data_IF_504197701886
#
_entry.id   IF_504197701886
#
_cell.length_a   1.000
_cell.length_b   1.000
_cell.length_c   1.000
_cell.angle_alpha   90.00
_cell.angle_beta   90.00
_cell.angle_gamma   90.00
#
_symmetry.space_group_name_H-M   'P 1'
#
loop_
_entity.id
_entity.type
_entity.pdbx_description
1 polymer ?
#
# COMPACT_ATOMS: atom_id res chain seq x y z
N UNK A 1 -9.60 24.86 11.64
CA UNK A 1 -8.80 24.72 11.16
C UNK A 1 -7.44 24.57 11.61
N UNK A 2 -7.00 23.28 12.77
CA UNK A 2 -6.51 22.72 13.35
C UNK A 2 -6.24 21.45 13.33
N UNK A 3 -5.19 20.41 13.49
CA UNK A 3 -4.67 19.38 13.75
C UNK A 3 -4.42 18.02 12.41
N UNK A 4 -3.53 18.69 11.75
CA UNK A 4 -2.89 17.58 10.91
C UNK A 4 -1.49 17.46 11.65
N UNK A 5 -1.36 16.57 12.62
CA UNK A 5 -0.36 15.95 12.60
C UNK A 5 0.04 14.96 13.48
N UNK A 6 0.78 13.77 13.07
CA UNK A 6 1.49 12.42 14.19
C UNK A 6 0.79 12.14 13.95
N UNK A 7 1.34 10.84 13.26
CA UNK A 7 1.76 9.50 13.41
C UNK A 7 2.69 9.46 12.59
N UNK A 8 3.76 9.17 13.92
CA UNK A 8 5.48 8.76 13.86
C UNK A 8 5.17 7.44 13.90
N UNK A 9 6.32 6.83 13.21
CA UNK A 9 6.29 5.62 12.78
C UNK A 9 7.70 5.30 13.07
N UNK A 10 8.55 4.68 14.44
CA UNK A 10 9.38 4.15 14.58
C UNK A 10 9.93 2.88 13.63
N UNK A 11 10.79 3.18 13.16
CA UNK A 11 11.69 1.94 12.10
C UNK A 11 11.94 0.55 13.23
N UNK A 12 12.03 -0.55 12.60
CA UNK A 12 12.23 -1.30 12.92
C UNK A 12 12.19 -2.27 10.99
N UNK A 13 13.61 -2.37 11.05
CA UNK A 13 14.15 -3.08 10.00
C UNK A 13 14.43 -4.45 10.14
N UNK A 14 14.58 -5.52 9.11
CA UNK A 14 14.76 -6.53 9.11
C UNK A 14 14.25 -7.75 9.19
N UNK A 15 13.97 -8.34 8.54
CA UNK A 15 13.38 -9.84 8.26
C UNK A 15 13.92 -10.68 7.09
N UNK A 16 15.24 -10.64 7.28
CA UNK A 16 16.20 -11.52 5.98
C UNK A 16 15.97 -12.94 6.49
N UNK A 17 15.44 -13.68 6.11
CA UNK A 17 15.83 -15.29 5.67
C UNK A 17 15.14 -16.26 4.77
N UNK A 18 16.82 -16.51 3.92
CA UNK A 18 16.25 -17.34 2.88
C UNK A 18 15.78 -19.05 2.89
N UNK A 19 14.52 -19.18 2.26
CA UNK A 19 14.75 -20.66 1.74
C UNK A 19 13.47 -21.45 1.46
N UNK A 20 13.13 -20.54 0.52
CA UNK A 20 12.14 -22.02 -0.73
C UNK A 20 12.82 -21.04 -2.22
N UNK A 21 13.82 -22.09 -2.48
CA UNK A 21 13.83 -21.69 -4.14
C UNK A 21 13.45 -22.76 -5.30
N UNK A 22 11.75 -22.05 -5.30
CA UNK A 22 10.96 -22.17 -6.99
C UNK A 22 9.66 -21.70 -6.17
N UNK A 23 9.30 -20.44 -6.95
CA UNK A 23 7.89 -19.80 -6.81
C UNK A 23 8.10 -18.17 -6.64
N UNK A 24 9.06 -17.58 -6.10
CA UNK A 24 9.36 -16.54 -5.99
C UNK A 24 9.77 -15.58 -7.23
N UNK A 25 9.07 -14.29 -7.04
CA UNK A 25 8.11 -13.63 -7.05
C UNK A 25 7.33 -12.24 -7.80
N UNK A 26 6.07 -12.63 -8.04
CA UNK A 26 5.15 -11.78 -9.03
C UNK A 26 4.84 -10.37 -8.82
N UNK A 27 5.45 -9.98 -7.39
CA UNK A 27 5.46 -8.59 -6.83
C UNK A 27 6.79 -7.69 -6.92
N UNK A 28 6.95 -6.56 -7.15
CA UNK A 28 8.13 -6.41 -6.97
C UNK A 28 8.30 -5.13 -5.82
N UNK A 29 7.48 -4.73 -4.56
CA UNK A 29 7.63 -4.08 -3.57
C UNK A 29 7.03 -5.13 -1.99
N UNK A 30 7.53 -4.92 -1.41
CA UNK A 30 7.00 -5.97 -0.13
C UNK A 30 7.54 -4.94 0.71
N UNK A 31 6.26 -4.36 1.98
CA UNK A 31 5.96 -3.17 2.69
C UNK A 31 4.99 -3.66 3.22
N UNK A 32 5.27 -3.22 4.91
CA UNK A 32 4.36 -3.18 6.14
C UNK A 32 3.73 -1.76 6.07
N UNK A 33 2.18 -1.65 6.24
CA UNK A 33 1.32 0.18 6.16
C UNK A 33 0.61 -0.08 6.84
N UNK A 34 -0.21 0.70 8.21
CA UNK A 34 -0.84 1.11 8.72
C UNK A 34 -2.06 1.27 7.86
N UNK A 35 -3.74 0.89 8.48
CA UNK A 35 -4.72 1.20 7.66
C UNK A 35 -5.47 2.76 8.42
N UNK A 36 -5.32 3.33 7.75
CA UNK A 36 -5.69 4.92 7.81
C UNK A 36 -7.44 5.24 7.04
N UNK A 37 -8.36 5.61 8.42
CA UNK A 37 -9.59 5.68 7.53
C UNK A 37 -9.55 7.73 7.24
N UNK A 38 -10.30 7.77 5.88
CA UNK A 38 -10.38 9.22 5.80
C UNK A 38 -12.02 9.35 5.82
N UNK A 39 -12.55 10.51 7.02
CA UNK A 39 -13.59 11.05 6.91
C UNK A 39 -14.20 11.87 5.54
N UNK A 40 -14.92 11.18 4.77
CA UNK A 40 -15.94 11.68 3.68
C UNK A 40 -17.46 11.18 3.62
N UNK A 41 -18.12 11.17 2.98
CA UNK A 41 -19.15 10.47 2.34
C UNK A 41 -18.72 9.66 1.85
N UNK A 42 -19.25 8.54 2.87
CA UNK A 42 -19.06 6.79 3.58
C UNK A 42 -17.62 6.92 3.52
N UNK A 43 -17.25 6.82 4.51
CA UNK A 43 -15.48 6.06 4.88
C UNK A 43 -14.99 5.21 4.38
N UNK A 44 -13.62 5.90 3.56
CA UNK A 44 -13.35 5.37 2.94
C UNK A 44 -11.67 5.19 3.49
N UNK A 45 -11.42 3.84 3.21
CA UNK A 45 -10.10 2.82 4.20
C UNK A 45 -8.63 3.50 3.24
N UNK A 46 -7.55 2.75 3.77
CA UNK A 46 -6.73 3.09 2.96
C UNK A 46 -5.48 2.50 3.36
N UNK A 47 -4.46 1.90 2.92
CA UNK A 47 -2.95 1.50 3.41
C UNK A 47 -1.98 2.62 3.07
N UNK A 48 -1.22 3.30 3.88
CA UNK A 48 0.20 3.54 4.08
C UNK A 48 0.99 3.42 3.36
N UNK A 49 1.64 3.75 2.81
CA UNK A 49 2.67 3.34 1.83
C UNK A 49 3.74 4.21 2.70
N UNK A 50 5.44 3.34 2.81
CA UNK A 50 6.24 4.15 3.55
C UNK A 50 7.10 4.95 2.90
N UNK A 51 7.28 6.24 3.39
CA UNK A 51 7.99 7.21 2.37
C UNK A 51 8.98 6.71 1.22
N UNK A 52 9.81 5.87 1.94
CA UNK A 52 11.02 5.22 1.14
C UNK A 52 10.22 4.62 0.06
N UNK A 53 9.45 3.57 -0.07
CA UNK A 53 8.79 2.95 -0.92
C UNK A 53 8.03 3.72 -1.74
N UNK A 54 7.64 5.09 -1.32
CA UNK A 54 6.93 5.59 -2.50
C UNK A 54 7.66 6.29 -3.21
N UNK A 55 8.84 6.45 -3.06
CA UNK A 55 10.06 7.20 -4.02
C UNK A 55 10.63 6.27 -4.80
N UNK A 56 10.73 4.90 -4.90
CA UNK A 56 11.29 3.68 -5.45
C UNK A 56 9.81 3.28 -6.09
N UNK A 57 8.58 2.95 -6.01
CA UNK A 57 7.32 3.27 -6.60
C UNK A 57 7.51 4.30 -7.30
N UNK A 58 7.62 5.15 -7.39
CA UNK A 58 7.42 6.42 -8.12
C UNK A 58 8.88 6.39 -9.40
N UNK A 59 9.60 6.06 -8.86
CA UNK A 59 10.79 5.83 -9.96
C UNK A 59 10.12 4.31 -10.52
N UNK A 60 9.92 3.43 -10.46
CA UNK A 60 9.63 2.35 -11.04
C UNK A 60 8.24 2.58 -12.43
N UNK A 61 7.40 3.40 -11.67
CA UNK A 61 6.27 3.77 -12.46
C UNK A 61 6.42 4.96 -13.30
N UNK A 62 7.90 5.65 -13.62
CA UNK A 62 7.79 6.38 -14.85
C UNK A 62 7.27 5.90 -16.39
N UNK A 63 6.48 6.58 -16.85
CA UNK A 63 5.49 6.08 -17.63
C UNK A 63 4.14 5.63 -18.01
N UNK A 64 4.02 5.46 -16.78
CA UNK A 64 2.26 4.39 -16.29
C UNK A 64 1.59 4.94 -14.81
N UNK A 65 2.50 6.35 -15.09
CA UNK A 65 1.67 7.67 -13.96
C UNK A 65 0.61 8.20 -14.93
N UNK A 66 -0.27 8.25 -14.05
CA UNK A 66 -1.61 9.25 -15.03
C UNK A 66 -2.01 10.09 -13.19
N UNK A 67 -2.08 11.19 -13.82
CA UNK A 67 -2.30 12.53 -12.89
C UNK A 67 -1.79 12.28 -11.28
N UNK A 68 -0.58 11.83 -11.47
CA UNK A 68 0.38 11.41 -10.18
C UNK A 68 -0.37 10.05 -9.88
N UNK A 69 -1.10 9.48 -10.35
CA UNK A 69 -1.90 8.10 -9.56
C UNK A 69 -0.98 6.69 -10.54
N UNK A 70 -0.69 5.89 -9.71
CA UNK A 70 -0.08 4.83 -10.19
C UNK A 70 -0.86 3.43 -10.60
N UNK A 71 -1.19 2.71 -11.56
CA UNK A 71 -2.04 1.23 -11.49
C UNK A 71 -1.00 0.43 -11.04
N UNK A 72 -1.77 -0.06 -10.34
CA UNK A 72 -0.66 -1.16 -9.28
C UNK A 72 -1.60 -2.74 -9.01
N UNK A 73 -1.15 -3.96 -9.31
CA UNK A 73 -1.56 -5.05 -8.45
C UNK A 73 -0.95 -5.40 -7.28
N UNK A 74 -2.25 -5.31 -6.36
CA UNK A 74 -1.74 -5.77 -4.79
C UNK A 74 -2.13 -6.63 -3.94
N UNK A 75 -1.50 -7.52 -3.42
CA UNK A 75 -1.95 -8.60 -2.58
C UNK A 75 -1.24 -8.06 -0.90
N UNK A 76 -2.56 -8.74 -0.51
CA UNK A 76 -3.01 -9.08 1.02
C UNK A 76 -3.46 -10.01 1.65
N UNK A 77 -2.29 -10.42 2.04
CA UNK A 77 -2.58 -12.16 2.29
C UNK A 77 -3.08 -12.80 1.63
N UNK A 78 -4.18 -13.80 1.20
CA UNK A 78 -4.71 -14.66 0.20
C UNK A 78 -5.14 -13.34 -1.02
N UNK A 79 -5.96 -12.39 -0.56
CA UNK A 79 -6.47 -11.52 -1.45
C UNK A 79 -5.77 -10.70 -2.45
N UNK A 80 -5.48 -11.12 -3.96
CA UNK A 80 -5.07 -10.05 -4.56
C UNK A 80 -6.05 -9.18 -5.52
N UNK A 81 -5.61 -7.94 -5.36
CA UNK A 81 -6.86 -6.96 -6.52
C UNK A 81 -5.89 -6.00 -6.98
N UNK A 82 -6.48 -5.74 -8.53
CA UNK A 82 -5.84 -4.61 -9.09
C UNK A 82 -6.61 -3.09 -8.67
N UNK A 83 -5.59 -2.24 -8.23
CA UNK A 83 -6.36 -0.80 -8.12
C UNK A 83 -4.77 0.47 -8.24
N UNK A 84 -4.98 1.51 -7.91
CA UNK A 84 -4.22 2.45 -8.37
C UNK A 84 -3.90 3.66 -7.19
N UNK A 85 -2.67 3.51 -7.31
CA UNK A 85 -1.81 4.48 -5.69
C UNK A 85 -2.64 5.65 -5.76
N UNK A 86 -3.09 6.28 -5.15
CA UNK A 86 -3.14 7.66 -4.81
C UNK A 86 -2.17 8.46 -4.06
N UNK A 87 -1.33 9.69 -5.01
CA UNK A 87 -0.45 10.52 -4.29
C UNK A 87 -1.07 11.32 -3.25
N UNK A 88 -0.59 11.12 -1.85
CA UNK A 88 -0.68 12.66 -0.72
C UNK A 88 0.02 12.70 0.61
N UNK A 89 0.69 14.00 0.31
CA UNK A 89 1.46 14.38 1.10
C UNK A 89 2.90 13.98 1.14
N UNK A 90 3.34 13.48 -0.18
CA UNK A 90 4.93 12.80 -0.42
C UNK A 90 4.48 10.90 -0.84
N UNK A 91 3.75 10.47 0.03
CA UNK A 91 3.38 9.47 0.50
C UNK A 91 2.80 8.89 -1.10
N UNK A 92 2.54 7.33 -0.95
CA UNK A 92 1.23 7.23 -1.38
C UNK A 92 0.22 6.32 -0.66
N UNK A 93 -0.92 6.02 -0.97
CA UNK A 93 -2.05 5.80 -0.72
C UNK A 93 -2.68 4.50 -1.41
N UNK A 94 -2.73 3.34 -0.94
CA UNK A 94 -3.59 2.01 -1.63
C UNK A 94 -5.05 2.23 -1.09
N UNK A 95 -5.91 2.77 -1.98
CA UNK A 95 -7.74 2.32 -1.72
C UNK A 95 -7.60 1.22 -1.39
N UNK A 96 -8.73 0.50 -0.17
CA UNK A 96 -9.20 -0.42 0.39
C UNK A 96 -10.36 -0.57 0.29
N UNK A 97 -11.54 -0.68 -0.80
CA UNK A 97 -12.59 -0.73 -1.37
C UNK A 97 -13.14 -1.92 -0.17
N UNK A 98 -14.40 -2.07 0.29
CA UNK A 98 -15.31 -2.92 1.24
C UNK A 98 -15.45 -4.51 0.82
N UNK A 99 -15.06 -4.76 -0.94
CA UNK A 99 -15.06 -5.59 -1.31
C UNK A 99 -13.68 -6.87 -0.74
N UNK A 100 -12.55 -5.80 -0.78
CA UNK A 100 -11.45 -6.32 0.12
C UNK A 100 -11.39 -6.37 1.50
N UNK A 101 -11.69 -5.25 2.07
CA UNK A 101 -12.07 -5.03 3.90
C UNK A 101 -12.54 -5.76 4.38
N UNK A 102 -13.67 -6.30 3.81
CA UNK A 102 -14.60 -7.18 4.42
C UNK A 102 -14.27 -8.91 4.94
N UNK A 103 -14.35 -9.38 3.51
CA UNK A 103 -13.70 -10.72 3.71
C UNK A 103 -12.21 -10.77 4.15
N UNK A 104 -11.26 -10.40 4.13
CA UNK A 104 -9.90 -10.15 4.89
C UNK A 104 -9.72 -9.61 6.35
N UNK A 105 -10.97 -9.09 6.86
CA UNK A 105 -11.43 -8.55 8.39
C UNK A 105 -10.54 -7.82 8.83
N UNK A 106 -10.17 -6.74 7.89
CA UNK A 106 -9.65 -5.56 8.10
C UNK A 106 -9.73 -4.60 8.40
N UNK A 107 -9.01 -4.05 9.24
CA UNK A 107 -9.54 -2.62 10.49
C UNK A 107 -8.87 -1.82 10.30
N UNK A 108 -9.08 -0.54 11.03
CA UNK A 108 -8.22 0.46 11.00
C UNK A 108 -6.81 0.43 11.72
N UNK A 109 -5.90 1.14 12.08
CA UNK A 109 -4.83 1.15 12.34
C UNK A 109 -4.54 -0.35 12.60
N UNK A 110 -4.51 -1.15 11.63
CA UNK A 110 -3.84 -2.70 11.77
C UNK A 110 -2.80 -2.43 10.40
N UNK A 111 -1.92 -2.69 10.81
CA UNK A 111 -0.73 -3.14 10.13
C UNK A 111 -0.76 -4.33 9.10
N UNK A 112 -0.67 -3.78 7.95
CA UNK A 112 -1.00 -4.76 6.66
C UNK A 112 0.77 -5.11 6.20
N UNK A 113 0.79 -6.19 6.22
CA UNK A 113 2.13 -7.16 4.64
C UNK A 113 1.60 -7.05 3.48
N UNK A 114 2.00 -6.20 2.49
CA UNK A 114 1.13 -5.73 1.12
C UNK A 114 2.81 -6.17 0.59
N UNK A 115 2.09 -6.89 -0.17
CA UNK A 115 2.74 -7.26 -1.69
C UNK A 115 1.96 -6.27 -2.55
N UNK A 116 3.38 -5.69 -3.81
CA UNK A 116 2.56 -4.48 -4.82
C UNK A 116 3.60 -4.63 -5.92
N UNK A 117 3.30 -4.55 -7.09
CA UNK A 117 3.50 -4.92 -8.29
C UNK A 117 2.92 -3.80 -9.27
N UNK A 118 3.87 -2.68 -9.73
CA UNK A 118 3.41 -1.75 -10.61
C UNK A 118 2.85 -2.51 -11.98
N UNK A 119 1.57 -1.54 -12.51
CA UNK A 119 1.17 -2.21 -14.14
C UNK A 119 -0.01 -2.68 -13.31
N UNK A 120 -0.94 -3.28 -14.41
CA UNK A 120 -2.20 -4.01 -14.86
C UNK A 120 -2.21 -5.72 -14.89
N UNK A 121 -1.10 -6.19 -15.10
CA UNK A 121 -0.91 -7.16 -15.32
C UNK A 121 0.00 -7.93 -15.25
#
# INVERSE_FOLDING_TARGET
MSDQRQIAMSAVRAGSSVGDTRCMSLMDFEFEGPVLEWRGPAPFYFVAVPEEDSEDIKFAAKGLEYWGQVPVVVRIGDTEFTTALFPKDGCYLIPLKDAVRKPAGIEVDQVLAVGLRVGRE
#
